data_IF_164949891549
#
_entry.id   IF_164949891549
#
_cell.length_a   1.000
_cell.length_b   1.000
_cell.length_c   1.000
_cell.angle_alpha   90.00
_cell.angle_beta   90.00
_cell.angle_gamma   90.00
#
_symmetry.space_group_name_H-M   'P 1'
#
loop_
_entity.id
_entity.type
_entity.pdbx_description
1 polymer ?
#
# COMPACT_ATOMS: atom_id res chain seq x y z
N UNK A 1 3.51 16.20 6.65
CA UNK A 1 2.82 14.97 7.44
C UNK A 1 1.66 14.26 6.52
N UNK A 2 1.37 13.45 6.84
CA UNK A 2 -0.15 12.75 5.79
C UNK A 2 -0.97 13.85 5.25
N UNK A 3 -1.02 15.15 7.13
CA UNK A 3 -2.16 15.53 7.03
C UNK A 3 -1.76 17.29 5.87
N UNK A 4 -0.86 17.06 5.37
CA UNK A 4 -0.77 18.20 4.54
C UNK A 4 -1.01 17.76 2.84
N UNK A 5 -1.29 16.27 2.81
CA UNK A 5 -1.82 15.63 1.82
C UNK A 5 -3.52 16.06 1.61
N UNK A 6 -3.74 16.58 0.17
CA UNK A 6 -5.48 16.36 0.28
C UNK A 6 -5.79 15.20 -0.49
N UNK A 7 -6.08 14.32 0.24
CA UNK A 7 -6.25 12.91 0.34
C UNK A 7 -7.31 12.45 -0.86
N UNK A 8 -8.47 13.66 -1.02
CA UNK A 8 -9.72 13.38 -1.98
C UNK A 8 -9.09 13.74 -3.17
N UNK A 9 -8.04 14.15 -3.53
CA UNK A 9 -7.59 14.18 -4.83
C UNK A 9 -7.21 12.52 -5.88
N UNK A 10 -6.82 11.50 -4.87
CA UNK A 10 -6.63 10.37 -5.24
C UNK A 10 -7.96 9.37 -5.53
N UNK A 11 -8.00 8.49 -6.43
CA UNK A 11 -8.97 7.76 -6.83
C UNK A 11 -8.82 6.21 -5.76
N UNK A 12 -7.64 6.00 -5.46
CA UNK A 12 -6.89 4.94 -4.56
C UNK A 12 -6.10 5.10 -3.72
N UNK A 13 -6.19 4.86 -2.60
CA UNK A 13 -5.19 5.31 -1.43
C UNK A 13 -4.68 3.92 -0.90
N UNK A 14 -3.67 2.86 -1.43
CA UNK A 14 -2.67 1.95 -0.31
C UNK A 14 -2.15 2.33 0.72
N UNK A 15 -2.55 2.08 1.73
CA UNK A 15 -1.99 1.68 2.95
C UNK A 15 -0.75 0.61 3.47
N UNK A 16 -0.19 0.75 3.60
CA UNK A 16 1.18 -0.50 3.99
C UNK A 16 1.14 -0.12 5.49
N UNK A 17 1.25 -1.31 6.38
CA UNK A 17 1.00 -1.51 7.53
C UNK A 17 1.47 -2.73 8.15
N UNK A 18 2.11 -2.87 9.23
CA UNK A 18 1.42 -4.13 10.27
C UNK A 18 0.55 -4.46 10.60
N UNK A 19 -0.87 -5.55 10.57
CA UNK A 19 -1.79 -5.69 10.85
C UNK A 19 -2.29 -5.41 11.92
N UNK A 20 -1.25 -5.16 13.06
CA UNK A 20 -1.70 -5.01 14.77
C UNK A 20 -1.42 -3.21 14.83
N UNK A 21 -1.31 -2.53 13.24
CA UNK A 21 -1.32 -1.20 13.23
C UNK A 21 -1.49 -0.37 12.28
N UNK A 22 -2.38 -0.45 11.51
CA UNK A 22 -3.36 0.04 10.77
C UNK A 22 -3.90 1.43 11.15
N UNK A 23 -3.42 2.30 10.43
CA UNK A 23 -4.02 3.85 10.76
C UNK A 23 -5.14 3.81 10.01
N UNK A 24 -6.58 4.15 10.43
CA UNK A 24 -7.43 4.27 9.83
C UNK A 24 -7.37 5.77 9.26
N UNK A 25 -7.34 6.25 8.01
CA UNK A 25 -7.25 7.44 7.21
C UNK A 25 -8.90 8.01 7.25
N UNK A 26 -9.02 9.61 7.48
CA UNK A 26 -10.32 9.77 7.28
C UNK A 26 -11.03 10.39 5.76
N UNK A 27 -10.69 9.28 4.92
CA UNK A 27 -11.51 9.82 3.53
C UNK A 27 -12.47 8.81 3.67
N UNK A 28 -13.11 9.47 2.57
CA UNK A 28 -14.48 8.88 1.90
C UNK A 28 -14.17 7.62 1.48
N UNK A 29 -13.04 7.72 0.40
CA UNK A 29 -12.72 6.66 -0.88
C UNK A 29 -12.14 5.54 -0.39
N UNK A 30 -12.12 4.53 -1.76
CA UNK A 30 -11.47 3.30 -1.76
C UNK A 30 -9.80 3.24 -0.68
N UNK A 31 -9.87 3.05 0.29
CA UNK A 31 -8.49 2.41 0.69
C UNK A 31 -8.56 0.87 0.71
N UNK A 32 -7.38 0.77 0.20
CA UNK A 32 -6.44 -0.78 0.34
C UNK A 32 -5.43 -0.92 1.41
N UNK A 33 -6.22 -2.04 2.27
CA UNK A 33 -4.95 -2.25 3.61
C UNK A 33 -3.77 -3.45 2.65
N UNK A 34 -2.30 -2.68 2.53
CA UNK A 34 -1.65 -4.24 2.15
C UNK A 34 -0.93 -4.44 3.54
N UNK A 35 -0.69 -5.39 4.22
CA UNK A 35 -0.31 -6.05 5.50
C UNK A 35 1.12 -6.55 4.91
N UNK A 36 2.05 -6.00 4.98
CA UNK A 36 3.35 -6.20 4.80
C UNK A 36 4.55 -5.88 6.19
N UNK A 37 5.27 -6.98 6.13
CA UNK A 37 6.48 -6.87 6.98
C UNK A 37 7.27 -5.14 7.16
N UNK A 38 7.63 -4.91 8.26
CA UNK A 38 8.39 -3.61 8.13
C UNK A 38 9.75 -4.22 7.85
N UNK A 39 11.00 -3.95 7.40
CA UNK A 39 12.04 -4.82 7.02
C UNK A 39 13.54 -3.61 7.85
N UNK A 40 12.61 -2.40 8.41
CA UNK A 40 13.52 -1.56 9.07
C UNK A 40 14.42 -1.79 10.14
N UNK A 41 15.57 -1.99 10.46
CA UNK A 41 16.39 -2.73 10.77
C UNK A 41 17.04 -4.15 10.82
N UNK A 42 16.06 -4.71 9.42
CA UNK A 42 16.61 -5.79 9.73
C UNK A 42 17.85 -6.04 8.46
N UNK A 43 17.85 -7.33 8.01
CA UNK A 43 18.99 -8.01 7.24
C UNK A 43 18.45 -7.64 5.90
N UNK A 44 19.39 -7.43 5.08
CA UNK A 44 19.11 -7.03 3.42
C UNK A 44 18.51 -8.00 3.21
N UNK A 45 18.40 -9.33 3.33
CA UNK A 45 17.64 -10.53 2.77
C UNK A 45 15.91 -9.82 3.06
N UNK A 46 15.38 -9.62 4.11
CA UNK A 46 14.00 -9.23 4.59
C UNK A 46 13.96 -7.78 3.53
N UNK A 47 15.06 -6.94 3.35
CA UNK A 47 14.39 -6.00 2.37
C UNK A 47 14.31 -6.37 1.11
N UNK A 48 15.03 -7.48 0.46
CA UNK A 48 14.59 -8.23 -0.75
C UNK A 48 13.41 -8.86 -1.11
N UNK A 49 13.13 -9.20 0.14
CA UNK A 49 11.81 -10.21 0.11
C UNK A 49 10.59 -9.07 0.24
N UNK A 50 10.52 -8.35 0.95
CA UNK A 50 9.41 -7.15 1.21
C UNK A 50 9.70 -6.31 -0.41
N UNK A 51 10.27 -6.04 -1.07
CA UNK A 51 10.60 -5.62 -2.20
C UNK A 51 9.56 -6.63 -3.10
N UNK A 52 10.24 -7.73 -3.07
CA UNK A 52 9.44 -8.73 -4.25
C UNK A 52 8.11 -8.78 -3.77
N UNK A 53 7.14 -8.72 -2.35
CA UNK A 53 6.33 -8.73 -2.46
C UNK A 53 5.21 -7.47 -2.89
N UNK A 54 6.23 -6.36 -2.43
CA UNK A 54 5.40 -4.80 -3.05
C UNK A 54 5.50 -5.05 -4.42
N UNK A 55 6.28 -5.28 -5.31
CA UNK A 55 6.44 -5.61 -7.05
C UNK A 55 5.41 -6.82 -7.19
N UNK A 56 5.02 -8.03 -6.38
CA UNK A 56 3.60 -8.54 -6.87
C UNK A 56 2.75 -8.04 -6.62
N UNK A 57 2.35 -7.29 -5.46
CA UNK A 57 1.01 -6.50 -5.62
C UNK A 57 0.75 -5.38 -6.55
N UNK A 58 1.73 -4.86 -6.76
CA UNK A 58 1.67 -3.56 -7.75
C UNK A 58 1.46 -4.20 -9.01
N UNK A 59 1.80 -5.17 -9.60
CA UNK A 59 1.59 -5.80 -10.57
C UNK A 59 0.00 -6.54 -10.36
N UNK A 60 -0.05 -7.12 -9.62
CA UNK A 60 -1.91 -7.37 -9.79
C UNK A 60 -2.65 -6.49 -9.67
N UNK A 61 -2.35 -5.28 -8.80
CA UNK A 61 -3.42 -4.11 -9.04
C UNK A 61 -3.27 -3.52 -10.53
N UNK A 62 -2.10 -3.56 -10.92
CA UNK A 62 -1.99 -2.26 -12.18
C UNK A 62 -2.92 -3.58 -12.91
N UNK A 63 -3.02 -5.00 -13.05
CA UNK A 63 -3.37 -5.78 -14.24
C UNK A 63 -5.39 -5.50 -13.68
N UNK A 64 -5.22 -5.13 -12.22
CA UNK A 64 -6.68 -5.63 -11.93
C UNK A 64 -7.34 -3.72 -12.64
N UNK A 65 -6.34 -3.01 -12.45
CA UNK A 65 -7.02 -1.60 -12.71
C UNK A 65 -7.26 -1.73 -14.62
N UNK A 66 -6.09 -1.72 -15.18
CA UNK A 66 -6.33 -1.69 -16.17
C UNK A 66 -7.69 -2.68 -17.23
N UNK A 67 -7.92 -3.55 -16.30
CA UNK A 67 -9.19 -4.59 -16.37
C UNK A 67 -10.60 -4.11 -15.93
N UNK A 68 -10.53 -2.87 -15.20
CA UNK A 68 -11.74 -2.71 -14.38
C UNK A 68 -12.55 -1.45 -15.75
N UNK A 69 -11.28 -0.91 -16.51
CA UNK A 69 -11.41 0.22 -17.76
C UNK A 69 -12.33 -0.06 -18.63
N UNK A 70 -12.38 -1.34 -18.96
CA UNK A 70 -13.13 -1.96 -20.60
C UNK A 70 -14.99 -2.38 -19.93
#
# INVERSE_FOLDING_TARGET
TIDEVDLEKFDLIVTVCEESSCILLPVSKNVERWHIENPAGRDEEVYRRVLAEIEERVKLLVERLESSDD
#
